data_IF_549520831713
#
_entry.id   IF_549520831713
#
_cell.length_a   1.000
_cell.length_b   1.000
_cell.length_c   1.000
_cell.angle_alpha   90.00
_cell.angle_beta   90.00
_cell.angle_gamma   90.00
#
_symmetry.space_group_name_H-M   'P 1'
#
loop_
_entity.id
_entity.type
_entity.pdbx_description
1 polymer ?
#
# COMPACT_ATOMS: atom_id res chain seq x y z
N UNK A 1 3.25 1.02 0.51
CA UNK A 1 1.57 0.53 1.63
C UNK A 1 1.07 -0.51 0.57
N UNK A 2 0.50 0.10 -0.58
CA UNK A 2 -0.06 -0.98 -1.37
C UNK A 2 0.55 -2.11 -2.03
N UNK A 3 0.06 -2.93 -2.15
CA UNK A 3 1.12 -4.36 -2.19
C UNK A 3 2.14 -5.26 -1.08
N UNK A 4 2.77 -4.20 -0.71
CA UNK A 4 3.35 -4.52 0.73
C UNK A 4 3.29 -4.25 1.70
N UNK A 5 2.32 -3.43 2.82
CA UNK A 5 1.56 -4.03 3.97
C UNK A 5 0.13 -4.22 3.47
N UNK A 6 -0.46 -4.05 2.73
CA UNK A 6 -1.80 -4.32 2.09
C UNK A 6 -2.01 -5.02 1.58
N UNK A 7 -3.20 -5.81 1.29
CA UNK A 7 -2.99 -7.16 0.04
C UNK A 7 -3.13 -6.61 -1.13
N UNK A 8 -3.87 -5.41 -1.83
CA UNK A 8 -3.82 -5.00 -2.87
C UNK A 8 -5.11 -5.46 -3.57
N UNK A 9 -5.93 -5.50 -2.83
CA UNK A 9 -7.42 -6.42 -2.85
C UNK A 9 -8.51 -5.29 -2.48
N UNK A 10 -8.90 -3.99 -3.48
CA UNK A 10 -9.90 -2.94 -2.89
C UNK A 10 -10.90 -3.57 -2.14
N UNK A 11 -11.90 -3.83 -1.05
CA UNK A 11 -12.76 -3.97 -1.29
C UNK A 11 -14.03 -3.09 -0.91
N UNK A 12 -15.17 -2.94 -1.10
CA UNK A 12 -16.05 -1.81 -0.61
C UNK A 12 -16.88 -2.43 0.26
N UNK A 13 -16.59 -1.60 1.79
CA UNK A 13 -17.57 -2.08 2.78
C UNK A 13 -18.09 -0.67 3.28
N UNK A 14 -18.07 0.17 2.85
CA UNK A 14 -19.31 1.54 2.95
C UNK A 14 -20.03 2.07 2.25
N UNK A 15 -21.17 2.49 2.49
CA UNK A 15 -21.73 3.07 1.51
C UNK A 15 -22.22 4.33 1.99
N UNK A 16 -22.85 5.34 1.84
CA UNK A 16 -23.49 6.34 1.79
C UNK A 16 -24.65 7.55 1.04
N UNK A 17 -26.04 6.93 1.70
CA UNK A 17 -27.24 7.40 0.37
C UNK A 17 -27.82 8.33 0.85
N UNK A 18 -28.38 9.75 0.25
CA UNK A 18 -29.70 10.33 1.42
C UNK A 18 -29.44 10.40 2.70
N UNK A 19 -28.08 10.56 2.63
CA UNK A 19 -27.95 10.56 4.45
C UNK A 19 -27.94 9.18 4.91
N UNK A 20 -28.41 8.00 4.76
CA UNK A 20 -28.44 7.03 5.16
C UNK A 20 -26.96 6.19 4.58
N UNK A 21 -26.02 5.25 5.55
CA UNK A 21 -25.41 5.04 5.97
C UNK A 21 -25.60 3.19 5.56
N UNK A 22 -24.75 2.95 4.70
CA UNK A 22 -24.87 1.29 4.23
C UNK A 22 -23.83 0.84 4.82
N UNK A 23 -23.88 -0.67 5.27
CA UNK A 23 -22.63 -1.13 5.54
C UNK A 23 -22.88 -2.31 4.79
N UNK A 24 -21.56 -3.03 3.84
CA UNK A 24 -21.23 -3.65 2.89
C UNK A 24 -20.45 -4.76 4.10
N UNK A 25 -20.13 -3.87 5.03
CA UNK A 25 -18.80 -5.81 5.88
C UNK A 25 -20.04 -6.59 5.79
N UNK A 26 -21.64 -6.38 6.73
CA UNK A 26 -22.44 -7.13 6.37
C UNK A 26 -23.66 -7.11 5.40
N UNK A 27 -23.23 -7.24 4.31
CA UNK A 27 -24.23 -6.50 3.31
C UNK A 27 -25.46 -7.09 3.26
N UNK A 28 -26.53 -5.96 3.29
CA UNK A 28 -27.72 -5.98 3.36
C UNK A 28 -28.90 -7.29 2.55
N UNK A 29 -30.08 -7.86 2.88
CA UNK A 29 -30.33 -8.73 1.82
C UNK A 29 -30.86 -7.98 0.67
N UNK A 30 -30.54 -8.10 -0.54
CA UNK A 30 -31.17 -7.46 -1.89
C UNK A 30 -32.51 -6.57 -1.69
N UNK A 31 -33.33 -7.41 -1.27
CA UNK A 31 -34.89 -6.79 -1.10
C UNK A 31 -35.10 -5.32 -0.10
N UNK A 32 -33.79 -5.93 0.75
CA UNK A 32 -33.91 -4.34 1.66
C UNK A 32 -33.07 -2.88 1.07
N UNK A 33 -32.54 -3.03 -0.09
CA UNK A 33 -32.23 -1.77 -1.17
C UNK A 33 -32.97 -1.19 -1.06
N UNK A 34 -33.26 0.13 -0.92
CA UNK A 34 -33.70 1.29 -0.94
C UNK A 34 -33.33 1.89 -2.36
N UNK A 35 -34.72 2.37 -3.66
CA UNK A 35 -34.49 2.77 -4.59
C UNK A 35 -33.09 3.92 -4.64
N UNK A 36 -32.77 4.54 -4.04
CA UNK A 36 -31.42 5.32 -4.08
C UNK A 36 -30.58 4.47 -3.93
N UNK A 37 -30.45 3.58 -3.14
CA UNK A 37 -29.28 2.40 -3.12
C UNK A 37 -28.59 1.85 -4.24
N UNK A 38 -29.86 1.58 -4.58
CA UNK A 38 -30.02 0.68 -6.17
C UNK A 38 -29.59 1.56 -7.25
N UNK A 39 -29.93 2.81 -7.17
CA UNK A 39 -29.23 4.07 -8.05
C UNK A 39 -27.82 4.13 -7.80
N UNK A 40 -27.26 4.28 -6.62
CA UNK A 40 -25.80 4.20 -6.43
C UNK A 40 -24.89 3.00 -6.96
N UNK A 41 -25.64 1.73 -6.92
CA UNK A 41 -24.77 0.64 -7.16
C UNK A 41 -24.93 0.10 -8.99
N UNK A 42 -26.19 1.32 -9.27
CA UNK A 42 -26.60 0.66 -10.60
C UNK A 42 -25.14 1.60 -11.47
N UNK A 43 -25.43 2.75 -11.03
CA UNK A 43 -24.81 3.86 -11.80
C UNK A 43 -23.37 3.60 -11.34
N UNK A 44 -22.60 3.43 -10.56
CA UNK A 44 -20.91 2.82 -10.31
C UNK A 44 -20.75 1.31 -10.79
N UNK A 45 -21.66 0.55 -11.02
CA UNK A 45 -21.65 -0.48 -11.52
C UNK A 45 -21.58 -0.05 -13.35
N UNK A 46 -22.52 0.66 -13.86
CA UNK A 46 -21.96 0.83 -15.01
C UNK A 46 -20.86 1.35 -15.55
N UNK A 47 -20.70 2.54 -14.60
CA UNK A 47 -19.79 3.39 -14.86
C UNK A 47 -18.14 2.92 -14.59
N UNK A 48 -18.04 1.39 -14.97
CA UNK A 48 -16.79 0.68 -14.49
C UNK A 48 -16.07 0.06 -15.66
N UNK A 49 -14.46 -0.18 -16.11
CA UNK A 49 -14.40 -0.64 -17.00
C UNK A 49 -13.71 -1.92 -16.46
N UNK A 50 -13.97 -2.69 -15.26
CA UNK A 50 -13.92 -3.84 -15.49
C UNK A 50 -14.38 -5.06 -15.68
N UNK A 51 -14.10 -6.25 -16.08
CA UNK A 51 -14.74 -7.25 -16.65
C UNK A 51 -15.04 -8.58 -15.93
N UNK A 52 -16.49 -9.03 -15.35
CA UNK A 52 -16.76 -9.85 -14.94
C UNK A 52 -16.64 -11.31 -15.92
N UNK A 53 -15.95 -12.27 -15.24
CA UNK A 53 -15.79 -13.51 -15.88
C UNK A 53 -16.32 -14.61 -14.79
N UNK A 54 -17.77 -15.23 -15.54
CA UNK A 54 -18.21 -16.33 -14.81
C UNK A 54 -17.43 -17.42 -14.92
N UNK A 55 -17.00 -18.25 -13.85
CA UNK A 55 -16.11 -19.47 -14.07
C UNK A 55 -17.11 -20.87 -14.05
N UNK A 56 -16.95 -21.91 -15.01
CA UNK A 56 -18.03 -22.86 -14.59
C UNK A 56 -17.57 -23.64 -13.34
N UNK A 57 -17.17 -23.49 -12.78
CA UNK A 57 -17.59 -23.98 -11.17
C UNK A 57 -18.10 -23.45 -10.25
N UNK A 58 -18.84 -21.79 -10.97
CA UNK A 58 -19.49 -21.12 -10.36
C UNK A 58 -18.61 -20.03 -9.69
N UNK A 59 -17.90 -20.37 -9.47
CA UNK A 59 -16.75 -18.95 -8.88
C UNK A 59 -16.76 -17.33 -10.39
N UNK A 60 -16.20 -16.71 -9.83
CA UNK A 60 -16.42 -15.23 -10.74
C UNK A 60 -14.77 -15.11 -10.63
N UNK A 61 -14.17 -14.48 -11.88
CA UNK A 61 -12.80 -13.81 -11.79
C UNK A 61 -13.00 -12.33 -12.54
N UNK A 62 -12.79 -11.15 -12.05
CA UNK A 62 -12.79 -9.96 -11.90
C UNK A 62 -11.59 -9.69 -13.00
N UNK A 63 -11.51 -8.36 -14.36
CA UNK A 63 -10.25 -8.29 -14.59
C UNK A 63 -10.62 -7.16 -14.66
N UNK A 64 -9.59 -5.93 -14.09
CA UNK A 64 -9.39 -4.32 -14.39
C UNK A 64 -8.95 -3.75 -13.06
N UNK A 65 -9.18 -2.65 -12.48
CA UNK A 65 -8.66 -1.70 -11.65
C UNK A 65 -9.31 -2.47 -10.16
N UNK A 66 -8.41 -2.48 -9.34
CA UNK A 66 -8.85 -3.20 -8.21
C UNK A 66 -10.13 -2.20 -7.08
N UNK A 67 -10.53 -0.75 -7.88
CA UNK A 67 -11.46 -0.04 -7.12
C UNK A 67 -12.46 -0.25 -7.73
N UNK A 68 -12.07 -0.61 -9.18
CA UNK A 68 -13.90 -0.79 -10.04
C UNK A 68 -13.99 -2.39 -9.77
N UNK A 69 -13.08 -3.61 -9.94
CA UNK A 69 -12.89 -4.76 -9.20
C UNK A 69 -14.03 -5.02 -8.18
N UNK A 70 -13.13 -3.83 -6.89
CA UNK A 70 -14.31 -3.87 -6.23
C UNK A 70 -16.03 -3.67 -5.91
N UNK A 71 -15.74 -2.69 -6.85
CA UNK A 71 -17.39 -2.25 -6.75
C UNK A 71 -18.64 -3.53 -8.23
N UNK A 72 -17.56 -4.08 -8.90
CA UNK A 72 -18.44 -5.08 -9.68
C UNK A 72 -18.82 -6.83 -8.92
N UNK A 73 -17.81 -6.47 -7.22
CA UNK A 73 -17.45 -7.86 -6.09
C UNK A 73 -19.07 -7.56 -5.38
N UNK A 74 -19.08 -6.50 -5.23
CA UNK A 74 -20.21 -5.92 -3.95
C UNK A 74 -21.75 -5.96 -4.38
N UNK A 75 -20.93 -5.60 -6.27
CA UNK A 75 -22.66 -5.50 -7.13
C UNK A 75 -23.26 -6.75 -7.41
N UNK A 76 -21.96 -7.62 -7.29
CA UNK A 76 -22.63 -9.26 -7.46
C UNK A 76 -23.18 -10.00 -6.43
N UNK A 77 -22.60 -9.75 -4.98
CA UNK A 77 -22.75 -10.04 -3.97
C UNK A 77 -24.35 -9.73 -3.39
N UNK A 78 -24.35 -8.56 -4.20
CA UNK A 78 -26.15 -7.84 -4.24
C UNK A 78 -27.35 -8.73 -5.44
N UNK A 79 -26.74 -9.80 -6.16
CA UNK A 79 -27.23 -10.00 -7.21
C UNK A 79 -27.62 -8.55 -8.07
N UNK A 80 -26.57 -7.83 -8.51
CA UNK A 80 -26.71 -6.98 -9.30
C UNK A 80 -25.37 -7.71 -10.33
N UNK A 81 -25.54 -8.56 -11.66
CA UNK A 81 -24.69 -8.91 -12.37
C UNK A 81 -24.67 -7.94 -13.59
N UNK A 82 -23.06 -7.28 -13.49
CA UNK A 82 -22.29 -6.46 -14.52
C UNK A 82 -23.08 -6.98 -16.09
N UNK A 83 -22.75 -8.31 -16.61
CA UNK A 83 -23.19 -8.57 -17.54
C UNK A 83 -23.94 -8.36 -18.15
N UNK A 84 -24.99 -8.63 -17.20
CA UNK A 84 -26.74 -8.64 -17.55
C UNK A 84 -27.20 -6.58 -17.42
N UNK A 85 -25.99 -6.17 -16.54
CA UNK A 85 -26.73 -5.09 -16.28
C UNK A 85 -26.12 -4.05 -17.44
N UNK A 86 -24.87 -4.43 -18.25
CA UNK A 86 -24.54 -4.17 -19.21
C UNK A 86 -25.24 -4.13 -20.65
N UNK A 87 -26.31 -5.03 -20.75
CA UNK A 87 -26.91 -5.42 -21.56
C UNK A 87 -28.36 -5.02 -21.46
N UNK A 88 -28.55 -4.96 -20.84
CA UNK A 88 -29.66 -4.01 -19.99
C UNK A 88 -29.88 -2.52 -20.40
N UNK A 89 -28.33 -2.04 -20.01
CA UNK A 89 -28.50 -0.43 -19.97
C UNK A 89 -26.96 -0.80 -20.70
N UNK A 90 -27.43 -0.34 -22.06
CA UNK A 90 -25.99 -0.79 -23.26
C UNK A 90 -25.08 0.69 -23.33
N UNK A 91 -24.10 0.62 -23.02
CA UNK A 91 -22.70 2.18 -23.20
C UNK A 91 -23.03 2.26 -24.47
N UNK A 92 -23.26 3.94 -24.71
CA UNK A 92 -23.29 4.46 -26.11
C UNK A 92 -21.91 5.19 -26.17
N UNK A 93 -21.71 5.75 -25.15
CA UNK A 93 -20.00 6.49 -24.76
C UNK A 93 -19.57 6.71 -23.84
N UNK A 94 -18.68 6.89 -23.65
CA UNK A 94 -17.69 7.68 -22.31
C UNK A 94 -16.12 8.46 -22.54
N UNK A 95 -16.23 9.12 -21.06
CA UNK A 95 -15.14 9.82 -21.45
C UNK A 95 -14.23 9.16 -20.09
N UNK A 96 -12.89 8.33 -20.17
CA UNK A 96 -11.61 7.48 -19.62
C UNK A 96 -11.72 8.39 -18.43
N UNK A 97 -10.89 7.83 -17.44
CA UNK A 97 -10.56 8.23 -16.22
C UNK A 97 -9.19 9.36 -16.61
N UNK A 98 -9.14 10.56 -16.27
CA UNK A 98 -7.98 11.28 -16.93
C UNK A 98 -7.44 11.68 -15.55
N UNK A 99 -6.07 11.65 -15.18
CA UNK A 99 -5.12 12.07 -13.65
C UNK A 99 -5.27 13.78 -13.34
N UNK A 100 -5.45 14.38 -13.94
CA UNK A 100 -5.55 15.74 -14.01
C UNK A 100 -7.44 16.20 -13.28
N UNK A 101 -8.19 15.56 -14.08
CA UNK A 101 -9.55 15.85 -13.44
C UNK A 101 -9.99 14.70 -12.35
N UNK A 102 -9.34 13.26 -12.39
CA UNK A 102 -9.92 12.74 -11.21
C UNK A 102 -10.86 12.21 -11.39
N UNK A 103 -11.65 12.06 -12.59
CA UNK A 103 -13.11 11.58 -12.99
C UNK A 103 -13.06 10.52 -14.08
N UNK A 104 -14.19 10.00 -14.13
CA UNK A 104 -14.35 8.37 -15.07
C UNK A 104 -15.96 9.58 -15.76
N UNK A 105 -16.50 8.98 -16.79
CA UNK A 105 -18.13 9.37 -17.16
C UNK A 105 -18.28 8.45 -18.26
N UNK A 106 -19.42 7.59 -18.46
CA UNK A 106 -19.92 6.81 -18.75
C UNK A 106 -21.49 7.31 -18.99
N UNK A 107 -21.78 7.47 -21.04
CA UNK A 107 -23.29 7.44 -21.27
C UNK A 107 -24.10 6.20 -21.41
N UNK A 108 -25.26 5.75 -21.00
CA UNK A 108 -25.32 4.35 -20.96
C UNK A 108 -27.09 4.71 -21.65
N UNK A 109 -27.61 3.94 -22.19
CA UNK A 109 -29.25 3.83 -22.69
C UNK A 109 -30.09 3.41 -21.60
N UNK A 110 -31.19 3.86 -20.86
CA UNK A 110 -31.87 3.66 -20.05
C UNK A 110 -32.99 3.10 -20.52
N UNK A 111 -33.85 2.10 -19.67
CA UNK A 111 -34.81 1.21 -19.79
C UNK A 111 -36.04 2.39 -20.91
N UNK A 112 -36.18 3.47 -19.95
CA UNK A 112 -37.40 4.33 -20.68
C UNK A 112 -37.05 4.71 -21.93
N UNK A 113 -35.81 5.03 -22.36
CA UNK A 113 -35.32 5.36 -23.40
C UNK A 113 -34.27 6.59 -23.70
N UNK A 114 -34.41 7.12 -22.54
CA UNK A 114 -33.52 8.33 -21.35
C UNK A 114 -31.71 7.70 -21.85
N UNK A 115 -31.45 8.87 -22.31
CA UNK A 115 -29.80 8.16 -21.76
C UNK A 115 -29.25 8.88 -20.39
N UNK A 116 -28.67 7.84 -19.60
CA UNK A 116 -28.26 8.44 -18.39
C UNK A 116 -26.63 8.81 -18.67
N UNK A 117 -25.81 9.71 -18.12
CA UNK A 117 -24.61 9.83 -18.13
C UNK A 117 -24.20 9.95 -16.73
N UNK A 118 -23.38 8.45 -16.12
CA UNK A 118 -22.84 8.42 -14.86
C UNK A 118 -21.26 9.06 -14.75
N UNK A 119 -21.18 9.39 -13.58
CA UNK A 119 -20.06 9.80 -12.89
C UNK A 119 -19.53 9.33 -12.31
N UNK A 120 -17.94 8.88 -11.95
CA UNK A 120 -17.22 8.51 -10.45
C UNK A 120 -16.32 9.07 -10.43
N UNK A 121 -15.78 9.66 -9.07
CA UNK A 121 -14.33 9.67 -8.81
C UNK A 121 -14.33 10.38 -7.40
N UNK A 122 -13.08 11.47 -7.22
CA UNK A 122 -12.86 11.98 -5.80
C UNK A 122 -14.28 13.09 -5.55
N UNK A 123 -14.39 12.65 -3.90
CA UNK A 123 -15.34 13.62 -3.80
C UNK A 123 -15.42 15.29 -4.88
N UNK A 124 -14.38 16.24 -4.37
CA UNK A 124 -13.96 17.80 -4.11
C UNK A 124 -14.62 17.93 -5.83
N UNK A 125 -14.23 16.68 -6.83
CA UNK A 125 -14.11 16.75 -8.33
C UNK A 125 -15.26 16.18 -8.91
N UNK A 126 -15.90 15.53 -8.02
CA UNK A 126 -17.55 14.96 -8.26
C UNK A 126 -18.35 16.56 -7.73
N UNK A 127 -18.17 17.08 -6.64
CA UNK A 127 -19.11 18.34 -6.45
C UNK A 127 -18.80 19.40 -6.96
N UNK A 128 -17.87 19.54 -7.63
CA UNK A 128 -17.56 20.76 -8.39
C UNK A 128 -18.23 20.78 -9.96
N UNK A 129 -18.89 20.19 -10.33
CA UNK A 129 -20.04 19.78 -11.13
C UNK A 129 -21.14 19.35 -11.33
N UNK A 130 -21.42 18.99 -9.85
CA UNK A 130 -23.10 19.04 -9.30
C UNK A 130 -23.08 19.74 -8.85
N UNK A 131 -25.01 20.15 -9.37
CA UNK A 131 -25.54 20.92 -8.91
C UNK A 131 -27.10 20.79 -8.20
N UNK A 132 -27.15 19.19 -8.25
CA UNK A 132 -28.58 18.75 -7.55
C UNK A 132 -27.94 17.70 -6.80
N UNK A 133 -29.32 16.82 -5.65
CA UNK A 133 -28.78 16.04 -4.87
C UNK A 133 -29.84 15.00 -5.28
N UNK A 134 -29.66 13.77 -5.06
CA UNK A 134 -30.70 12.73 -4.91
C UNK A 134 -30.95 12.56 -3.31
N UNK A 135 -31.59 12.82 -2.62
CA UNK A 135 -32.51 12.37 -1.21
C UNK A 135 -33.75 12.01 -1.38
N UNK A 136 -34.24 10.67 -0.80
CA UNK A 136 -35.08 10.22 -0.86
C UNK A 136 -36.12 9.91 -1.98
N UNK A 137 -35.49 9.60 -3.08
CA UNK A 137 -36.35 9.01 -4.36
C UNK A 137 -36.75 10.64 -4.93
N UNK A 138 -36.38 11.78 -4.62
CA UNK A 138 -36.20 12.93 -5.41
C UNK A 138 -35.41 13.65 -5.22
N UNK A 139 -35.17 14.59 -6.46
CA UNK A 139 -33.82 15.17 -6.92
C UNK A 139 -34.25 16.52 -6.58
N UNK A 140 -33.18 17.31 -6.17
CA UNK A 140 -33.55 18.72 -5.36
C UNK A 140 -32.00 19.50 -5.72
N UNK A 141 -31.92 20.79 -6.13
CA UNK A 141 -30.63 21.46 -5.74
C UNK A 141 -29.89 21.52 -4.18
N UNK A 142 -28.73 21.09 -4.55
CA UNK A 142 -28.00 20.95 -3.09
C UNK A 142 -27.78 22.49 -2.84
N UNK A 143 -27.84 21.85 -1.27
CA UNK A 143 -27.21 23.20 -0.84
C UNK A 143 -26.03 23.42 0.43
N UNK A 144 -25.40 24.29 0.64
CA UNK A 144 -24.34 24.50 1.15
C UNK A 144 -24.09 23.31 2.40
N UNK A 145 -24.99 23.29 3.05
CA UNK A 145 -25.34 22.63 4.48
C UNK A 145 -25.98 21.12 3.80
N UNK A 146 -25.83 20.97 2.68
CA UNK A 146 -25.41 19.28 2.15
C UNK A 146 -24.34 18.68 1.65
N UNK A 147 -23.56 19.85 1.03
CA UNK A 147 -22.32 20.56 0.92
C UNK A 147 -21.14 20.03 1.97
N UNK A 148 -21.79 20.59 3.54
CA UNK A 148 -20.70 20.62 4.57
C UNK A 148 -21.10 18.74 4.94
N UNK A 149 -22.49 18.30 5.19
CA UNK A 149 -22.85 17.25 5.82
C UNK A 149 -22.27 15.89 4.97
N UNK A 150 -21.97 16.08 3.48
CA UNK A 150 -21.46 15.01 2.58
C UNK A 150 -19.82 15.06 2.62
N UNK A 151 -19.39 16.20 3.03
CA UNK A 151 -17.25 16.42 3.65
C UNK A 151 -16.95 15.74 4.68
N UNK A 152 -18.18 16.08 5.66
CA UNK A 152 -18.14 15.74 6.86
C UNK A 152 -17.82 13.75 7.19
N UNK A 153 -19.07 13.55 6.29
CA UNK A 153 -18.68 11.54 6.21
C UNK A 153 -17.72 11.50 5.16
N UNK A 154 -17.38 11.96 4.03
CA UNK A 154 -16.16 11.85 3.22
C UNK A 154 -14.86 11.99 4.46
N UNK A 155 -14.62 12.94 5.86
CA UNK A 155 -13.72 12.84 6.27
C UNK A 155 -13.54 11.86 7.43
N UNK A 156 -15.16 11.16 7.61
CA UNK A 156 -15.34 10.36 8.59
C UNK A 156 -14.84 9.03 8.01
N UNK A 157 -15.45 8.63 6.80
CA UNK A 157 -14.83 7.84 5.64
C UNK A 157 -13.22 7.34 5.67
N UNK A 158 -12.79 8.66 5.52
CA UNK A 158 -11.05 8.83 5.31
C UNK A 158 -10.14 8.30 6.85
N UNK A 159 -10.78 8.56 7.59
CA UNK A 159 -10.27 8.73 8.86
C UNK A 159 -10.53 6.95 9.42
N UNK A 160 -11.26 6.17 9.43
CA UNK A 160 -11.99 5.19 9.04
C UNK A 160 -10.86 3.89 7.72
N UNK A 161 -9.99 4.92 7.71
CA UNK A 161 -8.63 4.00 6.29
C UNK A 161 -9.55 3.63 4.92
N UNK A 162 -10.60 4.53 4.85
CA UNK A 162 -11.83 4.17 3.39
C UNK A 162 -11.26 5.09 2.68
N UNK A 163 -10.81 4.32 1.20
CA UNK A 163 -10.94 5.11 0.34
C UNK A 163 -12.62 5.47 -0.40
N UNK A 164 -12.95 6.63 -0.65
CA UNK A 164 -14.07 7.20 -1.25
C UNK A 164 -13.95 7.50 -2.38
N UNK A 165 -15.15 6.55 -3.11
CA UNK A 165 -15.69 7.49 -4.59
C UNK A 165 -16.68 7.86 -4.36
N UNK A 166 -17.01 9.45 -4.97
CA UNK A 166 -18.58 9.94 -4.86
C UNK A 166 -19.07 9.71 -6.40
N UNK A 167 -20.36 9.35 -6.28
CA UNK A 167 -20.93 9.01 -7.88
C UNK A 167 -22.44 9.94 -7.87
N UNK A 168 -22.05 10.20 -9.22
CA UNK A 168 -23.33 11.21 -9.50
C UNK A 168 -23.60 10.64 -10.97
N UNK A 169 -24.75 11.44 -11.32
CA UNK A 169 -25.65 11.06 -12.43
C UNK A 169 -26.30 12.19 -12.98
N UNK A 170 -26.30 12.02 -14.75
CA UNK A 170 -27.13 12.70 -15.07
C UNK A 170 -28.09 12.16 -16.52
N UNK A 171 -29.53 12.65 -15.88
CA UNK A 171 -30.43 12.06 -17.10
C UNK A 171 -29.99 13.08 -18.77
N UNK A 172 -29.98 12.36 -19.63
CA UNK A 172 -30.17 13.60 -21.17
C UNK A 172 -31.38 12.86 -22.06
N UNK A 173 -31.85 13.71 -23.19
CA UNK A 173 -32.84 13.32 -23.55
C UNK A 173 -31.82 12.77 -25.25
N UNK A 174 -30.65 13.49 -25.48
CA UNK A 174 -30.25 13.16 -26.65
C UNK A 174 -28.50 13.88 -26.38
N UNK A 175 -27.75 12.61 -26.86
CA UNK A 175 -26.38 12.55 -26.87
C UNK A 175 -26.01 14.19 -27.74
N UNK A 176 -24.68 15.02 -26.88
CA UNK A 176 -24.07 16.01 -27.73
C UNK A 176 -23.47 15.93 -29.12
N UNK A 177 -23.07 16.56 -29.71
CA UNK A 177 -22.60 16.71 -30.79
C UNK A 177 -21.00 16.23 -30.57
N UNK A 178 -20.70 16.73 -29.93
CA UNK A 178 -19.15 16.29 -28.65
C UNK A 178 -19.24 15.90 -27.74
N UNK A 179 -19.01 14.44 -27.43
CA UNK A 179 -18.69 13.99 -26.11
C UNK A 179 -17.40 14.29 -25.49
N UNK A 180 -17.14 14.93 -24.64
CA UNK A 180 -16.47 15.61 -23.42
C UNK A 180 -16.62 16.17 -22.92
N UNK A 181 -15.52 16.10 -21.20
CA UNK A 181 -15.66 16.05 -20.24
C UNK A 181 -16.71 17.80 -19.75
N UNK A 182 -16.69 18.64 -21.07
CA UNK A 182 -17.45 20.17 -20.62
C UNK A 182 -18.55 19.73 -21.10
N UNK A 183 -18.78 18.77 -22.08
CA UNK A 183 -20.37 18.47 -22.43
C UNK A 183 -21.32 18.25 -21.91
N UNK A 184 -20.90 16.78 -20.99
CA UNK A 184 -21.60 15.63 -20.71
C UNK A 184 -21.57 15.55 -19.07
N UNK A 185 -20.36 16.37 -18.38
CA UNK A 185 -19.89 16.00 -17.00
C UNK A 185 -20.16 17.77 -16.03
N UNK A 186 -21.53 17.90 -16.45
CA UNK A 186 -22.07 19.43 -15.77
C UNK A 186 -23.61 18.87 -15.49
N UNK A 187 -24.34 19.80 -14.51
CA UNK A 187 -25.39 19.72 -13.54
C UNK A 187 -25.66 18.30 -13.14
N UNK A 188 -24.52 17.96 -12.79
CA UNK A 188 -24.77 16.53 -11.96
C UNK A 188 -26.09 16.29 -10.78
N UNK A 189 -26.54 15.37 -10.91
CA UNK A 189 -26.96 14.59 -9.35
C UNK A 189 -26.40 13.88 -8.53
N UNK A 190 -25.55 14.50 -7.63
CA UNK A 190 -24.95 13.38 -6.57
C UNK A 190 -26.01 12.16 -6.21
N UNK A 191 -25.41 11.35 -6.15
CA UNK A 191 -26.41 10.12 -5.85
C UNK A 191 -25.57 9.82 -4.62
N UNK A 192 -24.30 9.39 -4.17
CA UNK A 192 -24.01 9.21 -2.85
C UNK A 192 -22.25 9.05 -2.92
N UNK A 193 -21.84 8.58 -1.97
CA UNK A 193 -20.62 7.47 -1.95
C UNK A 193 -20.30 6.15 -1.32
N UNK A 194 -18.93 5.59 -2.14
CA UNK A 194 -18.88 4.12 -1.67
C UNK A 194 -16.71 4.63 -1.01
N UNK A 195 -17.04 3.89 0.20
CA UNK A 195 -16.31 3.88 1.03
C UNK A 195 -15.47 2.23 0.66
N UNK A 196 -13.83 1.92 0.29
CA UNK A 196 -13.31 1.23 0.22
C UNK A 196 -12.14 1.11 0.76
N UNK A 197 -11.78 -0.20 1.08
CA UNK A 197 -10.56 -0.55 2.29
C UNK A 197 -9.34 -1.24 1.36
N UNK A 198 -8.59 -1.12 0.99
CA UNK A 198 -7.17 -2.11 1.07
C UNK A 198 -6.77 -2.59 2.45
N UNK A 199 -7.17 -3.74 2.55
CA UNK A 199 -7.34 -4.40 3.67
C UNK A 199 -5.96 -4.46 3.99
N UNK A 200 -5.48 -4.22 5.49
CA UNK A 200 -3.90 -5.13 5.76
C UNK A 200 -3.57 -6.07 5.71
N UNK A 201 -2.64 -6.64 5.39
CA UNK A 201 -2.19 -8.11 5.32
C UNK A 201 -2.16 -8.63 7.10
N UNK A 202 -2.85 -9.84 6.75
CA UNK A 202 -3.26 -9.99 8.86
C UNK A 202 -1.53 -10.25 9.87
N UNK A 203 -0.71 -10.32 8.90
CA UNK A 203 0.65 -10.91 9.28
C UNK A 203 1.50 -9.84 9.70
N UNK A 204 1.03 -8.37 8.74
CA UNK A 204 1.91 -6.90 9.22
C UNK A 204 1.61 -6.62 10.42
N UNK A 205 0.69 -6.97 11.59
CA UNK A 205 0.50 -6.48 12.37
C UNK A 205 1.28 -7.15 13.73
N UNK A 206 1.81 -8.01 13.06
CA UNK A 206 2.49 -9.20 14.80
C UNK A 206 4.08 -8.51 13.80
N UNK A 207 4.36 -8.35 12.40
CA UNK A 207 5.55 -8.11 11.87
C UNK A 207 6.24 -6.94 12.05
N UNK A 208 4.96 -5.74 12.55
CA UNK A 208 5.20 -4.78 12.40
C UNK A 208 5.56 -4.53 14.08
N UNK A 209 5.32 -5.48 15.16
CA UNK A 209 5.21 -5.32 16.76
C UNK A 209 6.65 -5.80 16.67
N UNK A 210 6.89 -6.96 15.96
CA UNK A 210 8.40 -7.58 16.18
C UNK A 210 8.98 -6.71 16.12
N UNK A 211 9.40 -5.74 14.57
CA UNK A 211 10.19 -4.72 14.45
C UNK A 211 10.50 -3.66 15.72
N UNK A 212 9.47 -3.29 16.44
CA UNK A 212 9.32 -2.71 17.15
C UNK A 212 10.16 -2.89 18.72
N UNK A 213 9.66 -4.33 18.80
CA UNK A 213 10.10 -4.93 19.87
C UNK A 213 11.93 -5.19 19.99
N UNK A 214 12.11 -5.50 18.55
CA UNK A 214 13.95 -5.74 18.23
C UNK A 214 14.62 -4.12 18.12
N UNK A 215 14.04 -3.05 18.53
CA UNK A 215 14.16 -1.62 18.51
C UNK A 215 14.21 -1.42 17.25
N UNK A 216 13.51 -1.68 16.17
CA UNK A 216 13.63 -1.33 14.63
C UNK A 216 12.22 0.02 14.38
N UNK A 217 12.79 0.54 13.98
CA UNK A 217 11.78 2.07 13.92
C UNK A 217 11.01 1.68 12.35
N UNK A 218 9.85 1.34 12.13
CA UNK A 218 9.12 1.12 11.08
C UNK A 218 8.27 2.89 10.44
N UNK A 219 8.56 2.76 9.58
CA UNK A 219 8.02 4.31 8.44
C UNK A 219 7.46 3.85 7.54
N UNK A 220 5.58 4.63 7.60
CA UNK A 220 5.24 4.59 6.42
C UNK A 220 5.66 5.65 5.19
N UNK A 221 5.87 5.23 4.03
CA UNK A 221 5.92 5.77 2.59
C UNK A 221 4.95 5.77 1.91
N UNK A 222 4.02 6.61 1.52
CA UNK A 222 2.99 6.19 0.51
C UNK A 222 2.34 7.56 -0.33
N UNK A 223 1.59 6.93 -1.78
CA UNK A 223 1.03 7.76 -2.21
C UNK A 223 -0.23 8.56 -1.73
N UNK A 224 -1.14 7.42 -1.11
CA UNK A 224 -2.62 8.18 -0.17
C UNK A 224 -2.42 8.98 0.24
N UNK A 225 -3.22 9.28 0.60
CA UNK A 225 -3.72 10.77 0.99
C UNK A 225 -3.43 10.54 2.78
N UNK A 226 -3.12 11.55 3.23
CA UNK A 226 -2.00 11.86 4.61
C UNK A 226 -3.67 11.22 5.44
N UNK A 227 -4.84 11.69 5.44
CA UNK A 227 -5.62 11.06 6.67
C UNK A 227 -5.61 9.45 6.20
N UNK A 228 -5.85 8.98 5.36
CA UNK A 228 -5.93 7.75 4.94
C UNK A 228 -4.46 6.37 5.35
N UNK A 229 -3.59 7.02 5.12
CA UNK A 229 -2.51 6.92 5.64
C UNK A 229 -1.60 6.62 6.97
N UNK A 230 -2.38 7.71 7.36
CA UNK A 230 -2.36 7.81 9.12
C UNK A 230 -3.52 6.65 9.58
N UNK A 231 -4.52 6.63 9.07
CA UNK A 231 -6.14 5.77 9.62
C UNK A 231 -5.36 4.11 9.27
N UNK A 232 -4.76 3.79 8.46
CA UNK A 232 -3.50 2.05 7.94
C UNK A 232 -2.39 2.28 8.61
N UNK A 233 -1.34 2.89 8.90
CA UNK A 233 -0.84 3.40 9.71
C UNK A 233 -0.57 2.92 11.33
N UNK A 234 -1.97 3.61 11.85
CA UNK A 234 -2.29 3.77 13.43
C UNK A 234 -2.55 1.92 13.39
N UNK A 235 -3.72 1.22 12.55
CA UNK A 235 -4.23 -0.23 12.69
C UNK A 235 -3.18 -0.81 12.40
N UNK A 236 -2.28 -1.05 11.90
CA UNK A 236 -0.86 -1.93 11.95
C UNK A 236 -0.35 -1.55 12.85
N UNK A 237 -0.22 -0.16 13.65
CA UNK A 237 0.96 -0.07 14.41
C UNK A 237 1.78 0.62 14.27
N UNK A 238 2.16 1.23 12.81
CA UNK A 238 3.09 2.17 12.85
C UNK A 238 3.33 3.67 13.30
N UNK A 239 2.22 3.82 13.56
CA UNK A 239 2.09 4.98 14.29
C UNK A 239 0.81 5.16 15.16
N UNK A 240 1.81 6.14 15.98
CA UNK A 240 1.38 6.14 17.78
C UNK A 240 1.13 7.61 18.08
N UNK A 241 0.63 7.92 19.37
CA UNK A 241 0.10 8.78 19.90
C UNK A 241 1.52 9.82 19.87
N UNK A 242 1.42 11.47 19.38
CA UNK A 242 2.67 11.87 19.06
C UNK A 242 3.40 11.93 17.99
N UNK A 243 3.50 10.81 17.19
CA UNK A 243 4.23 11.19 15.78
C UNK A 243 3.43 12.05 14.92
N UNK A 244 4.27 12.59 14.04
CA UNK A 244 3.76 13.48 12.73
C UNK A 244 3.98 12.64 11.50
N UNK A 245 2.92 13.11 10.82
CA UNK A 245 2.83 12.60 9.72
C UNK A 245 2.44 13.96 8.41
N UNK A 246 3.58 13.76 7.45
CA UNK A 246 3.85 15.10 6.52
C UNK A 246 3.33 14.69 5.18
N UNK A 247 2.74 15.35 4.39
CA UNK A 247 2.34 15.42 3.03
C UNK A 247 3.34 15.92 2.35
N UNK A 248 3.76 15.22 1.05
CA UNK A 248 4.82 15.51 0.03
C UNK A 248 5.33 16.46 -0.32
N UNK A 249 3.74 17.61 -0.48
CA UNK A 249 4.09 18.94 -0.80
C UNK A 249 4.38 19.93 0.21
N UNK A 250 4.03 19.59 1.27
CA UNK A 250 4.73 20.24 2.58
C UNK A 250 6.29 19.72 3.17
N UNK A 251 6.58 18.54 3.04
CA UNK A 251 7.82 17.92 2.70
C UNK A 251 8.77 18.88 1.68
N UNK A 252 8.07 19.23 0.76
CA UNK A 252 9.28 20.05 -0.68
C UNK A 252 9.13 20.99 0.24
N UNK A 253 8.50 21.79 0.85
CA UNK A 253 8.96 23.09 1.27
C UNK A 253 9.81 22.65 2.48
N UNK A 254 10.07 22.16 3.60
CA UNK A 254 11.18 21.88 4.45
C UNK A 254 12.35 21.48 3.71
N UNK A 255 13.05 22.78 4.11
CA UNK A 255 14.46 22.82 4.06
C UNK A 255 15.17 21.56 4.92
N UNK A 256 16.55 20.70 4.30
CA UNK A 256 17.02 19.33 4.06
C UNK A 256 17.62 19.36 6.13
N UNK A 257 18.05 20.65 5.97
CA UNK A 257 18.76 20.40 7.61
C UNK A 257 17.39 20.18 8.76
N UNK A 258 16.44 21.07 8.50
CA UNK A 258 15.53 21.13 9.17
C UNK A 258 14.58 19.64 9.38
N UNK A 259 14.17 19.09 8.41
CA UNK A 259 14.23 17.42 7.72
C UNK A 259 14.82 16.92 8.28
N UNK A 260 16.33 16.81 8.05
CA UNK A 260 17.05 15.68 9.02
C UNK A 260 16.83 15.82 10.49
N UNK A 261 17.01 16.88 10.64
CA UNK A 261 16.99 17.35 12.79
C UNK A 261 15.30 16.79 13.08
N UNK A 262 14.28 16.82 12.50
CA UNK A 262 13.17 16.19 12.72
C UNK A 262 12.82 14.83 12.21
N UNK A 263 13.75 14.38 11.54
CA UNK A 263 13.28 13.03 10.73
C UNK A 263 12.25 11.80 11.78
N UNK A 264 13.27 12.05 13.11
CA UNK A 264 12.30 10.84 13.83
C UNK A 264 11.27 11.07 14.31
N UNK A 265 10.61 12.18 14.28
CA UNK A 265 9.20 12.60 14.69
C UNK A 265 8.09 11.97 13.61
N UNK A 266 8.68 11.93 12.64
CA UNK A 266 7.66 11.37 11.16
C UNK A 266 8.02 10.17 11.31
N UNK A 267 6.43 9.48 11.19
CA UNK A 267 6.15 8.11 11.13
C UNK A 267 5.35 7.43 9.90
N UNK A 268 5.02 8.66 9.23
CA UNK A 268 3.82 8.39 7.79
C UNK A 268 4.08 9.80 6.80
N UNK A 269 4.59 9.20 5.62
CA UNK A 269 4.65 10.44 4.50
C UNK A 269 3.52 9.82 3.58
N UNK A 270 2.99 10.79 3.40
CA UNK A 270 1.67 10.48 2.13
C UNK A 270 2.13 11.41 0.90
N UNK A 271 1.23 10.78 -0.24
CA UNK A 271 1.13 11.55 -1.48
C UNK A 271 2.60 11.71 -1.53
N UNK A 272 3.98 11.22 -1.56
CA UNK A 272 4.85 11.31 -1.83
C UNK A 272 5.45 11.09 -3.48
N UNK A 273 6.12 12.30 -4.22
CA UNK A 273 6.69 11.72 -5.09
C UNK A 273 7.74 10.77 -5.05
N UNK A 274 8.44 9.94 -6.29
CA UNK A 274 9.92 9.62 -6.22
C UNK A 274 11.04 10.64 -5.17
N UNK A 275 11.29 11.36 -5.81
CA UNK A 275 12.27 12.47 -5.14
C UNK A 275 12.47 12.43 -3.59
N UNK A 276 11.18 12.31 -3.10
CA UNK A 276 10.54 12.72 -1.93
C UNK A 276 11.19 11.52 -1.26
N UNK A 277 11.21 9.79 -1.49
CA UNK A 277 11.77 8.78 -1.46
C UNK A 277 12.82 8.78 -1.10
N UNK A 278 13.36 9.04 -1.70
CA UNK A 278 15.10 9.15 -1.94
C UNK A 278 16.17 10.57 -0.77
N UNK A 279 15.31 11.48 -0.76
CA UNK A 279 15.26 12.03 0.43
C UNK A 279 14.82 11.56 1.90
N UNK A 280 13.98 10.78 1.95
CA UNK A 280 13.45 10.43 3.12
C UNK A 280 14.63 9.34 3.78
N UNK A 281 14.80 8.96 2.42
CA UNK A 281 16.17 7.53 3.10
C UNK A 281 17.47 8.52 3.57
N UNK A 282 17.86 9.60 2.42
CA UNK A 282 18.96 9.96 3.31
C UNK A 282 18.75 10.88 4.57
N UNK A 283 17.41 11.37 4.79
CA UNK A 283 17.86 11.67 5.97
C UNK A 283 17.49 10.81 7.14
N UNK A 284 17.30 9.91 7.27
CA UNK A 284 17.24 8.83 8.50
C UNK A 284 18.83 8.49 7.93
N UNK A 285 19.02 7.96 6.99
CA UNK A 285 20.80 7.71 6.43
C UNK A 285 21.62 8.50 7.54
N UNK A 286 21.77 10.26 7.20
CA UNK A 286 22.37 11.29 8.08
C UNK A 286 22.35 11.08 9.63
N UNK A 287 21.44 10.06 10.38
CA UNK A 287 22.04 10.09 11.49
C UNK A 287 22.41 8.82 11.90
N UNK A 288 22.65 8.34 11.05
CA UNK A 288 23.49 6.76 11.34
C UNK A 288 22.96 5.38 11.61
N UNK A 289 21.92 6.02 11.47
CA UNK A 289 20.78 4.25 10.67
C UNK A 289 20.79 3.65 9.88
N UNK A 290 20.70 2.77 9.93
CA UNK A 290 20.88 1.68 8.43
C UNK A 290 19.05 1.59 8.00
N UNK A 291 19.22 2.20 6.77
CA UNK A 291 17.84 2.11 6.09
C UNK A 291 17.69 0.95 5.66
N UNK A 292 16.33 -0.37 5.80
CA UNK A 292 16.01 -1.05 4.72
C UNK A 292 14.86 -0.30 4.13
N UNK A 293 14.77 0.30 3.15
CA UNK A 293 13.36 0.11 1.78
C UNK A 293 12.70 -0.63 1.52
N UNK A 294 11.98 -0.70 1.10
CA UNK A 294 10.70 -1.87 0.93
C UNK A 294 9.89 -0.91 -0.57
N UNK A 295 10.10 -2.08 -1.55
CA UNK A 295 9.15 -1.02 -2.74
C UNK A 295 8.50 -2.24 -3.41
N UNK A 296 7.60 -1.95 -4.60
CA UNK A 296 7.29 -2.76 -5.67
C UNK A 296 7.50 -2.23 -7.05
N UNK A 297 7.30 -0.64 -6.97
CA UNK A 297 6.57 -0.13 -8.31
C UNK A 297 8.34 0.32 -8.84
N UNK A 298 8.45 1.10 -10.01
CA UNK A 298 9.55 1.98 -10.58
C UNK A 298 9.88 2.89 -9.77
N UNK A 299 9.09 4.02 -9.50
CA UNK A 299 8.98 4.98 -8.47
C UNK A 299 9.83 4.49 -7.20
N UNK A 300 9.95 3.69 -6.83
CA UNK A 300 10.48 3.12 -5.51
C UNK A 300 12.02 2.93 -5.88
N UNK A 301 12.47 2.74 -7.26
CA UNK A 301 13.83 2.03 -7.80
C UNK A 301 14.47 3.03 -7.25
N UNK A 302 15.05 4.39 -7.15
CA UNK A 302 15.54 5.23 -6.67
C UNK A 302 16.12 5.06 -5.35
N UNK A 303 15.13 4.75 -4.53
CA UNK A 303 15.33 5.07 -2.98
C UNK A 303 15.45 3.60 -2.27
N UNK A 304 15.11 2.72 -3.47
CA UNK A 304 15.06 0.99 -2.91
C UNK A 304 17.53 0.98 -3.23
N UNK A 305 17.80 1.71 -4.69
CA UNK A 305 19.11 1.89 -4.51
C UNK A 305 19.84 3.05 -3.28
N UNK A 306 19.22 3.95 -2.56
CA UNK A 306 19.85 4.42 -2.06
C UNK A 306 19.75 4.18 -0.55
N UNK A 307 19.00 3.03 0.07
CA UNK A 307 18.79 2.54 0.70
C UNK A 307 20.03 1.65 1.09
N UNK A 308 20.22 1.39 2.43
CA UNK A 308 21.58 0.21 2.78
C UNK A 308 21.11 -0.91 2.19
N UNK A 309 19.57 -1.18 2.40
CA UNK A 309 19.81 -3.02 1.71
C UNK A 309 18.06 -2.03 1.40
N UNK A 310 18.11 -2.61 -0.15
CA UNK A 310 16.95 -2.07 -0.75
C UNK A 310 15.91 -3.70 -1.25
N UNK A 311 14.67 -3.83 -0.80
CA UNK A 311 13.95 -5.01 -0.73
C UNK A 311 12.58 -4.80 -1.45
N UNK A 312 12.38 -5.72 -2.89
CA UNK A 312 11.87 -5.53 -3.63
C UNK A 312 10.74 -6.26 -3.42
N UNK A 313 9.20 -6.51 -3.96
CA UNK A 313 8.27 -7.75 -4.12
C UNK A 313 8.42 -8.88 -4.97
N UNK A 314 8.62 -9.66 -5.21
CA UNK A 314 9.00 -10.76 -6.30
C UNK A 314 7.71 -11.13 -7.19
N UNK A 315 6.51 -10.87 -6.56
CA UNK A 315 5.12 -11.09 -7.57
C UNK A 315 4.59 -9.88 -7.83
N UNK A 316 4.13 -9.19 -6.87
CA UNK A 316 4.01 -7.31 -7.77
C UNK A 316 4.80 -6.53 -8.35
N UNK A 317 5.89 -6.82 -7.67
CA UNK A 317 6.97 -5.38 -7.76
C UNK A 317 7.35 -5.58 -9.84
N UNK A 318 8.04 -4.24 -9.89
CA UNK A 318 8.31 -4.03 -11.25
C UNK A 318 9.73 -4.82 -11.40
N UNK A 319 9.71 -4.96 -12.85
CA UNK A 319 11.29 -5.78 -13.04
C UNK A 319 12.59 -4.53 -12.68
N UNK A 320 12.32 -3.27 -13.01
CA UNK A 320 13.12 -2.26 -12.91
C UNK A 320 13.14 -1.90 -11.19
N UNK A 321 11.94 -2.25 -10.35
CA UNK A 321 12.19 -2.41 -8.84
C UNK A 321 13.54 -3.55 -8.22
N UNK A 322 12.80 -5.13 -8.77
CA UNK A 322 13.87 -6.19 -8.72
C UNK A 322 15.30 -6.02 -8.90
N UNK A 323 16.21 -5.18 -9.80
CA UNK A 323 17.01 -4.94 -10.08
C UNK A 323 17.57 -3.53 -9.24
N UNK A 324 16.41 -3.16 -9.15
CA UNK A 324 17.31 -2.17 -8.23
C UNK A 324 17.63 -2.33 -7.07
N UNK A 325 16.72 -3.48 -6.44
CA UNK A 325 17.06 -3.78 -5.39
C UNK A 325 18.08 -5.41 -5.05
N UNK A 326 18.76 -5.32 -3.17
CA UNK A 326 19.59 -6.22 -3.16
C UNK A 326 18.88 -7.41 -2.80
N UNK A 327 17.67 -7.59 -2.14
CA UNK A 327 16.58 -8.80 -1.85
C UNK A 327 15.32 -8.42 -2.25
N UNK A 328 14.78 -9.77 -2.71
CA UNK A 328 13.50 -9.94 -3.94
C UNK A 328 13.06 -11.22 -3.09
N UNK A 329 11.59 -10.51 -2.34
CA UNK A 329 10.86 -11.22 -1.35
C UNK A 329 9.69 -12.11 -2.03
N UNK A 330 10.10 -13.42 -2.54
CA UNK A 330 9.42 -14.15 -3.48
C UNK A 330 7.81 -14.35 -3.45
N UNK A 331 7.77 -14.24 -2.32
CA UNK A 331 6.29 -14.62 -1.41
C UNK A 331 5.65 -13.11 -1.00
N UNK A 332 6.05 -12.18 -1.68
CA UNK A 332 5.17 -11.06 -1.57
C UNK A 332 5.16 -10.70 0.04
N UNK A 333 5.67 -11.37 1.31
CA UNK A 333 5.33 -11.39 2.45
C UNK A 333 6.59 -10.33 3.40
N UNK A 334 5.70 -9.15 3.46
CA UNK A 334 6.34 -8.24 4.75
C UNK A 334 6.95 -9.09 6.18
N UNK A 335 6.31 -9.81 6.58
CA UNK A 335 6.82 -10.41 7.55
C UNK A 335 8.12 -11.65 7.20
N UNK A 336 8.64 -11.97 6.09
CA UNK A 336 10.21 -12.38 5.68
C UNK A 336 11.12 -11.71 6.25
N UNK A 337 10.63 -10.19 5.71
CA UNK A 337 11.91 -9.46 6.79
C UNK A 337 12.11 -9.92 8.00
N UNK A 338 11.25 -9.18 8.66
CA UNK A 338 11.29 -9.69 10.26
C UNK A 338 12.16 -11.19 10.50
N UNK A 339 11.82 -12.20 9.69
CA UNK A 339 12.44 -13.26 9.71
C UNK A 339 13.75 -12.67 9.46
N UNK A 340 14.24 -12.51 8.64
CA UNK A 340 15.37 -11.98 7.89
C UNK A 340 15.97 -11.47 8.51
N UNK A 341 15.78 -10.25 9.47
CA UNK A 341 16.65 -9.70 10.37
C UNK A 341 16.82 -10.29 11.43
N UNK A 342 15.77 -11.31 12.50
CA UNK A 342 16.38 -12.88 12.89
C UNK A 342 17.21 -13.89 13.00
N UNK A 343 17.83 -13.97 11.52
CA UNK A 343 18.83 -14.87 10.78
C UNK A 343 19.81 -13.47 10.70
N UNK A 344 19.66 -12.81 10.34
CA UNK A 344 20.77 -11.56 9.91
C UNK A 344 21.59 -11.59 11.29
N UNK A 345 21.10 -11.34 12.53
CA UNK A 345 21.53 -10.65 14.31
C UNK A 345 22.42 -12.38 14.10
N UNK A 346 21.55 -13.60 14.17
CA UNK A 346 22.40 -14.74 14.24
C UNK A 346 23.31 -14.97 13.76
N UNK A 347 23.32 -14.97 12.27
CA UNK A 347 24.64 -15.10 11.63
C UNK A 347 25.88 -13.89 12.27
N UNK A 348 25.45 -12.76 12.55
CA UNK A 348 26.43 -12.00 12.48
C UNK A 348 27.16 -12.13 14.50
N UNK A 349 26.19 -12.67 15.23
CA UNK A 349 27.12 -12.92 16.47
C UNK A 349 27.50 -14.85 16.47
N UNK A 350 27.20 -15.26 15.00
CA UNK A 350 28.35 -16.67 14.99
C UNK A 350 29.08 -16.32 14.29
N UNK A 351 29.18 -15.75 13.39
CA UNK A 351 30.54 -15.10 12.57
C UNK A 351 31.62 -14.53 14.22
N UNK A 352 31.06 -13.83 14.77
CA UNK A 352 31.80 -13.22 16.16
C UNK A 352 32.39 -14.27 16.42
N UNK A 353 31.78 -15.33 17.47
CA UNK A 353 32.33 -16.79 17.98
C UNK A 353 33.38 -17.50 16.81
N UNK A 354 32.81 -17.29 15.57
CA UNK A 354 34.36 -18.24 14.42
C UNK A 354 35.49 -17.59 14.69
N UNK A 355 35.37 -15.74 14.70
CA UNK A 355 36.46 -14.66 14.69
C UNK A 355 36.99 -14.71 16.25
N UNK A 356 36.22 -15.19 17.44
CA UNK A 356 36.79 -15.45 18.74
C UNK A 356 37.63 -16.69 18.56
N UNK A 357 37.40 -17.50 18.12
CA UNK A 357 37.69 -19.05 18.04
C UNK A 357 39.04 -19.19 17.27
N UNK A 358 38.97 -18.67 15.74
CA UNK A 358 40.35 -18.49 15.23
C UNK A 358 41.46 -17.63 15.93
N UNK A 359 40.64 -16.40 16.45
CA UNK A 359 41.78 -16.00 17.13
C UNK A 359 42.39 -16.24 18.19
N UNK A 360 42.13 -17.13 18.93
CA UNK A 360 42.29 -17.44 20.67
C UNK A 360 43.15 -18.71 19.80
N UNK A 361 42.87 -19.08 18.88
CA UNK A 361 44.13 -20.71 18.66
C UNK A 361 45.39 -19.53 17.70
N UNK A 362 45.24 -18.54 16.79
CA UNK A 362 46.46 -17.83 16.37
C UNK A 362 47.15 -17.31 17.64
N UNK A 363 46.39 -16.31 18.74
CA UNK A 363 47.17 -16.19 19.70
C UNK A 363 47.86 -17.20 20.50
N UNK A 364 47.67 -19.11 20.79
CA UNK A 364 47.78 -19.71 21.19
C UNK A 364 49.12 -20.19 20.57
N UNK A 365 49.62 -20.06 18.97
CA UNK A 365 50.64 -20.61 18.30
C UNK A 365 51.28 -19.63 18.66
N UNK A 366 51.19 -18.41 18.03
CA UNK A 366 52.40 -17.27 18.51
C UNK A 366 52.75 -17.21 20.29
N UNK A 367 52.15 -17.23 21.25
CA UNK A 367 52.67 -17.46 22.54
C UNK A 367 53.37 -18.55 22.63
N UNK A 368 52.75 -19.78 21.95
CA UNK A 368 54.18 -21.14 21.98
C UNK A 368 55.48 -20.60 21.35
N UNK A 369 55.79 -20.38 20.57
CA UNK A 369 56.74 -20.28 19.49
C UNK A 369 57.55 -19.12 20.06
N UNK A 370 56.70 -18.10 20.55
CA UNK A 370 57.25 -16.98 21.49
C UNK A 370 57.91 -17.34 22.84
N UNK A 371 57.21 -18.38 23.62
CA UNK A 371 57.77 -18.64 24.62
C UNK A 371 59.17 -19.52 24.29
N UNK A 372 58.76 -20.71 23.48
CA UNK A 372 59.58 -21.55 22.85
C UNK A 372 61.13 -20.44 22.61
N UNK A 373 61.26 -19.80 21.97
CA UNK A 373 62.23 -19.13 21.45
C UNK A 373 63.01 -18.27 22.09
N UNK A 374 62.71 -17.99 23.97
CA UNK A 374 62.27 -17.09 25.23
C UNK A 374 63.45 -17.81 25.72
N UNK A 375 62.94 -18.94 25.50
CA UNK A 375 64.07 -19.94 26.61
C UNK A 375 64.91 -20.87 26.12
N UNK A 376 65.17 -20.75 24.59
CA UNK A 376 66.04 -21.09 23.58
C UNK A 376 65.80 -23.08 23.45
N UNK A 377 63.87 -23.38 23.50
CA UNK A 377 63.80 -24.68 23.47
C UNK A 377 63.97 -25.42 22.08
N UNK A 378 64.00 -24.71 21.38
CA UNK A 378 64.24 -24.79 19.74
C UNK A 378 62.63 -23.97 19.14
N UNK A 379 62.48 -25.24 17.90
CA UNK A 379 61.19 -24.57 17.11
C UNK A 379 60.36 -25.62 17.28
N UNK A 380 59.17 -25.34 18.32
CA UNK A 380 58.08 -26.11 18.90
C UNK A 380 57.36 -26.39 16.94
N UNK A 381 57.19 -25.89 16.47
CA UNK A 381 56.17 -25.99 15.66
C UNK A 381 56.55 -25.16 14.03
N UNK A 382 56.59 -26.15 12.98
CA UNK A 382 57.34 -25.55 11.49
C UNK A 382 55.97 -25.46 10.97
N UNK A 383 56.74 -24.13 9.87
CA UNK A 383 55.47 -23.21 9.02
C UNK A 383 54.06 -24.18 8.10
N UNK A 384 54.59 -25.23 8.09
CA UNK A 384 53.84 -26.48 7.58
C UNK A 384 52.67 -27.08 8.54
N UNK A 385 53.32 -26.82 10.10
CA UNK A 385 52.04 -27.58 10.85
C UNK A 385 51.60 -26.32 10.91
N UNK A 386 51.74 -25.05 11.42
CA UNK A 386 50.66 -23.81 11.21
C UNK A 386 49.86 -23.54 10.17
N UNK A 387 50.02 -23.92 8.76
CA UNK A 387 49.25 -24.01 8.06
C UNK A 387 48.36 -25.10 7.69
N UNK A 388 48.65 -26.40 8.79
CA UNK A 388 47.87 -27.72 8.88
C UNK A 388 46.54 -27.44 9.71
N UNK A 389 47.28 -26.35 10.69
CA UNK A 389 46.42 -26.25 12.16
C UNK A 389 45.44 -25.30 11.33
N UNK A 390 46.14 -23.96 11.36
CA UNK A 390 45.06 -22.81 10.72
C UNK A 390 43.93 -23.46 9.74
N UNK A 391 44.54 -24.19 8.66
CA UNK A 391 43.64 -24.33 7.11
C UNK A 391 42.85 -25.36 7.38
N UNK A 392 43.28 -26.64 7.89
CA UNK A 392 42.54 -27.81 8.56
C UNK A 392 41.96 -27.98 9.53
N UNK A 393 42.23 -28.45 10.46
CA UNK A 393 41.89 -28.22 12.34
C UNK A 393 40.72 -26.98 12.73
N UNK A 394 41.01 -26.10 12.07
CA UNK A 394 40.39 -24.59 12.35
C UNK A 394 39.02 -24.21 11.79
N UNK A 395 39.53 -24.88 10.51
CA UNK A 395 38.43 -24.15 9.63
C UNK A 395 37.03 -25.18 9.49
N UNK A 396 36.63 -26.68 9.93
CA UNK A 396 35.58 -27.21 10.22
C UNK A 396 35.22 -27.01 11.71
N UNK A 397 35.70 -26.85 12.79
CA UNK A 397 34.93 -26.10 13.71
C UNK A 397 34.63 -24.91 13.24
N UNK A 398 35.50 -23.57 13.26
CA UNK A 398 34.38 -22.15 12.89
C UNK A 398 33.58 -22.45 11.80
N UNK A 399 33.38 -23.67 10.80
CA UNK A 399 32.19 -23.70 10.17
C UNK A 399 31.01 -24.08 11.14
N UNK A 400 31.38 -24.81 11.76
CA UNK A 400 30.61 -25.67 12.71
C UNK A 400 29.47 -24.40 13.60
N UNK A 401 30.87 -23.50 14.25
CA UNK A 401 29.96 -22.34 15.38
C UNK A 401 29.44 -21.35 14.16
N UNK A 402 29.13 -21.14 12.85
CA UNK A 402 29.17 -20.78 12.35
C UNK A 402 27.24 -20.90 12.02
N UNK A 403 26.87 -22.46 12.37
CA UNK A 403 25.63 -22.85 12.31
C UNK A 403 25.26 -22.80 13.57
N UNK A 404 25.57 -22.15 14.60
CA UNK A 404 24.91 -22.75 15.99
C UNK A 404 23.83 -21.88 16.38
N UNK A 405 22.82 -22.45 16.85
CA UNK A 405 21.37 -21.75 17.39
C UNK A 405 21.61 -20.38 18.17
N UNK A 406 20.47 -19.63 18.18
CA UNK A 406 20.67 -18.39 18.47
C UNK A 406 20.69 -18.39 20.39
N UNK A 407 21.64 -17.70 20.51
CA UNK A 407 21.78 -17.14 22.26
C UNK A 407 20.62 -16.50 22.35
N UNK A 408 19.71 -16.68 24.00
CA UNK A 408 18.92 -16.09 24.56
C UNK A 408 18.74 -14.65 25.26
#
# INVERSE_FOLDING_TARGET
KTGTLTQNKMTVVEGMVSGNRIDFRNPPVPEELSDDERILLNSSLLCTDAHLKMLPDGTHENAGDPTETAIVDIALALNLNKNEEDRKYPRVSEVPFDSERKRMATVNQMADGKLRVNVKGGLDEVLAVTTHILMHGKVRTITEEDITTIRNENNRMAKSALRVLSVAYRDIDRLPDRVDAETIERNLVFIGMLGMIDPARPEVVEAVKKCKTAGIRPVMITGDHKVTAVAIAAEIGIYTEGDKAVAGNVLQEIPDEELYRDIEKYSVYARVAPEHKVRIVKAWQSHGDIVAMTGDGVNDAPALKQADIGVSMGIVGTEVAKDASDVVLTDDNFATIVGAVEEGRRIYDNILKAIQFLLSANVGEVLLIFIASVFNLGNPLTPIMILWINLVTDSLPALALSMDPAEK
#
